data_IF_284914711769
#
_entry.id   IF_284914711769
#
_cell.length_a   1.000
_cell.length_b   1.000
_cell.length_c   1.000
_cell.angle_alpha   90.00
_cell.angle_beta   90.00
_cell.angle_gamma   90.00
#
_symmetry.space_group_name_H-M   'P 1'
#
loop_
_entity.id
_entity.type
_entity.pdbx_description
1 polymer ?
#
# COMPACT_ATOMS: atom_id res chain seq x y z
N UNK A 1 -14.79 11.21 -11.50
CA UNK A 1 -13.78 10.79 -10.73
C UNK A 1 -12.50 10.93 -11.24
N UNK A 2 -11.96 11.78 -10.96
CA UNK A 2 -10.50 12.07 -10.93
C UNK A 2 -9.14 10.81 -10.51
N UNK A 3 -8.37 10.06 -11.64
CA UNK A 3 -7.13 9.55 -10.65
C UNK A 3 -6.25 9.58 -11.27
N UNK A 4 -5.21 10.10 -10.57
CA UNK A 4 -3.63 10.08 -10.88
C UNK A 4 -3.17 8.17 -10.68
N UNK A 5 -2.21 7.94 -11.98
CA UNK A 5 -1.54 6.68 -12.25
C UNK A 5 -0.30 6.69 -12.23
N UNK A 6 0.71 6.12 -12.19
CA UNK A 6 1.58 5.69 -12.39
C UNK A 6 2.11 4.72 -13.61
N UNK A 7 2.67 5.22 -14.24
CA UNK A 7 2.73 4.21 -16.09
C UNK A 7 3.87 3.90 -15.04
N UNK A 8 4.22 2.25 -15.48
CA UNK A 8 5.40 1.23 -14.66
C UNK A 8 6.46 1.10 -15.36
N UNK A 9 6.39 1.96 -16.59
CA UNK A 9 7.46 1.41 -17.37
C UNK A 9 8.22 3.03 -17.50
N UNK A 10 7.84 4.06 -17.51
CA UNK A 10 8.21 5.22 -17.57
C UNK A 10 8.58 6.00 -16.37
N UNK A 11 7.90 5.88 -14.93
CA UNK A 11 7.73 6.45 -14.20
C UNK A 11 7.31 7.58 -14.13
N UNK A 12 6.25 7.78 -14.93
CA UNK A 12 5.45 9.12 -14.88
C UNK A 12 3.98 9.05 -14.41
N UNK A 13 3.56 10.32 -13.58
CA UNK A 13 2.23 10.63 -13.30
C UNK A 13 1.32 10.58 -14.29
N UNK A 14 0.57 10.05 -14.85
CA UNK A 14 -0.76 9.96 -15.71
C UNK A 14 -1.86 10.45 -15.11
N UNK A 15 -3.01 11.58 -15.43
CA UNK A 15 -4.25 11.53 -14.87
C UNK A 15 -5.31 11.12 -15.92
N UNK A 16 -6.27 10.36 -15.21
CA UNK A 16 -7.30 9.95 -15.78
C UNK A 16 -8.67 10.50 -15.24
N UNK A 17 -9.35 10.53 -16.30
CA UNK A 17 -11.10 10.98 -16.14
C UNK A 17 -11.91 9.72 -15.94
N UNK A 18 -12.73 9.65 -15.26
CA UNK A 18 -13.79 8.71 -15.51
C UNK A 18 -13.30 7.28 -15.27
N UNK A 19 -13.39 6.03 -15.98
CA UNK A 19 -12.79 4.43 -15.60
C UNK A 19 -11.29 4.83 -15.91
N UNK A 20 -10.64 4.28 -14.73
CA UNK A 20 -9.35 3.96 -15.45
C UNK A 20 -9.21 2.57 -16.07
N UNK A 21 -7.54 2.68 -16.48
CA UNK A 21 -6.97 1.16 -16.96
C UNK A 21 -6.97 0.36 -16.06
N UNK A 22 -6.85 -0.81 -15.85
CA UNK A 22 -6.48 -2.01 -15.45
C UNK A 22 -5.00 -1.35 -14.49
N UNK A 23 -4.90 -1.13 -12.90
CA UNK A 23 -4.07 -1.08 -12.21
C UNK A 23 -3.64 -1.55 -10.96
N UNK A 24 -2.33 -2.16 -10.32
CA UNK A 24 -1.85 -2.11 -9.54
C UNK A 24 -2.26 -1.69 -7.82
N UNK A 25 -2.15 -1.56 -7.08
CA UNK A 25 -2.37 -0.53 -5.83
C UNK A 25 -1.43 -0.58 -5.04
N UNK A 26 -1.00 0.15 -4.55
CA UNK A 26 0.07 -0.09 -2.94
C UNK A 26 -0.50 0.21 -1.83
N UNK A 27 -1.22 -0.62 -0.89
CA UNK A 27 -0.94 -0.97 0.50
C UNK A 27 -0.05 -0.94 1.56
N UNK A 28 0.86 0.11 2.49
CA UNK A 28 2.08 -0.15 2.91
C UNK A 28 1.39 1.02 4.16
N UNK A 29 2.68 0.99 5.03
CA UNK A 29 2.73 1.88 6.29
C UNK A 29 3.88 2.87 5.49
N UNK A 30 3.60 3.81 5.95
CA UNK A 30 4.61 5.36 5.40
C UNK A 30 5.90 5.00 6.65
N UNK A 31 6.64 5.20 6.01
CA UNK A 31 7.66 5.05 6.02
C UNK A 31 8.81 6.41 6.35
N UNK A 32 10.42 6.50 6.33
CA UNK A 32 11.17 7.26 6.00
C UNK A 32 11.15 7.64 4.75
N UNK A 33 11.40 9.31 4.43
CA UNK A 33 11.30 9.66 3.11
C UNK A 33 10.33 9.52 1.91
N UNK A 34 9.19 9.64 2.13
CA UNK A 34 8.35 8.84 1.63
C UNK A 34 8.18 10.29 0.06
N UNK A 35 7.98 9.83 -0.98
CA UNK A 35 7.94 10.63 -2.05
C UNK A 35 6.66 11.39 -2.44
N UNK A 36 6.29 12.34 -1.89
CA UNK A 36 5.33 13.56 -2.17
C UNK A 36 4.61 13.57 -3.79
N UNK A 37 3.72 13.90 -4.15
CA UNK A 37 3.06 13.98 -5.24
C UNK A 37 4.31 15.24 -5.72
N UNK A 38 5.06 16.40 -5.36
CA UNK A 38 5.64 17.28 -5.62
C UNK A 38 6.64 17.00 -6.23
N UNK A 39 7.16 15.82 -5.19
CA UNK A 39 8.35 15.09 -5.22
C UNK A 39 8.86 14.57 -6.35
N UNK A 40 7.63 13.93 -7.04
CA UNK A 40 7.05 12.44 -7.53
C UNK A 40 7.90 13.28 -9.03
N UNK A 41 6.87 14.76 -9.30
CA UNK A 41 7.77 15.25 -10.79
C UNK A 41 8.78 16.01 -10.94
N UNK A 42 9.65 15.24 -9.78
CA UNK A 42 11.36 16.00 -10.07
C UNK A 42 12.14 14.56 -10.16
N UNK A 43 12.49 14.23 -11.46
CA UNK A 43 13.52 13.07 -10.92
C UNK A 43 13.97 12.83 -10.45
N UNK A 44 15.21 13.94 -10.15
CA UNK A 44 16.73 14.29 -9.40
C UNK A 44 16.01 14.10 -7.39
N UNK A 45 14.74 14.71 -7.85
CA UNK A 45 14.64 14.68 -6.33
C UNK A 45 13.62 13.28 -5.64
N UNK A 46 13.06 12.96 -6.59
CA UNK A 46 12.62 11.35 -5.83
C UNK A 46 13.71 10.62 -5.66
N UNK A 47 14.60 10.25 -6.94
CA UNK A 47 15.55 9.49 -6.87
C UNK A 47 16.78 9.29 -5.60
N UNK A 48 16.27 10.40 -4.67
CA UNK A 48 17.39 10.34 -3.48
C UNK A 48 16.46 10.20 -2.44
N UNK A 49 15.35 9.80 -2.55
CA UNK A 49 13.81 9.83 -1.33
C UNK A 49 14.06 8.25 -1.15
N UNK A 50 14.34 7.72 -0.18
CA UNK A 50 14.43 6.61 0.57
C UNK A 50 12.88 5.40 0.25
N UNK A 51 12.19 6.26 -0.04
CA UNK A 51 10.32 5.72 -0.18
C UNK A 51 10.43 5.60 -1.71
N UNK A 52 11.01 6.02 -2.62
CA UNK A 52 11.05 5.86 -4.03
C UNK A 52 11.42 4.36 -4.66
N UNK A 53 12.14 3.31 -3.31
CA UNK A 53 12.00 2.48 -3.69
C UNK A 53 11.23 1.41 -3.86
N UNK A 54 10.20 1.92 -2.45
CA UNK A 54 9.06 0.93 -2.57
C UNK A 54 8.38 1.39 -3.63
N UNK A 55 8.13 2.43 -4.78
CA UNK A 55 7.33 2.83 -5.90
C UNK A 55 7.23 2.01 -7.09
N UNK A 56 9.14 2.17 -7.10
CA UNK A 56 9.92 1.43 -8.49
C UNK A 56 9.43 0.43 -8.12
N UNK A 57 9.66 -0.47 -6.90
CA UNK A 57 9.31 -1.77 -6.58
C UNK A 57 7.57 -2.27 -6.84
N UNK A 58 6.95 -1.65 -6.17
CA UNK A 58 5.79 -1.79 -6.87
C UNK A 58 5.19 -1.72 -8.53
N UNK A 59 5.54 -0.38 -9.19
CA UNK A 59 5.88 -0.87 -10.53
C UNK A 59 6.46 -1.63 -11.57
N UNK A 60 7.85 -2.46 -10.71
CA UNK A 60 8.08 -3.32 -11.21
C UNK A 60 7.35 -5.06 -11.72
N UNK A 61 6.49 -4.97 -10.50
CA UNK A 61 5.54 -5.95 -9.51
C UNK A 61 4.59 -5.72 -10.65
N UNK A 62 4.01 -4.83 -10.56
CA UNK A 62 2.97 -4.18 -11.16
C UNK A 62 3.02 -4.98 -13.13
N UNK A 63 4.11 -4.19 -13.67
CA UNK A 63 4.59 -4.83 -15.10
C UNK A 63 4.55 -6.32 -14.89
N UNK A 64 5.45 -7.16 -13.87
CA UNK A 64 5.43 -8.69 -14.03
C UNK A 64 3.75 -9.11 -14.37
N UNK A 65 3.18 -8.73 -13.63
CA UNK A 65 1.26 -8.89 -13.70
C UNK A 65 0.94 -8.57 -14.63
N UNK A 66 1.60 -8.03 -15.63
CA UNK A 66 0.72 -7.37 -17.39
C UNK A 66 -0.19 -6.17 -17.07
N UNK A 67 0.27 -5.18 -15.78
CA UNK A 67 0.05 -3.93 -15.75
C UNK A 67 0.73 -2.71 -15.47
N UNK A 68 0.40 -1.87 -16.85
CA UNK A 68 0.58 -0.83 -17.55
C UNK A 68 0.60 0.27 -16.21
N UNK A 69 0.15 -0.07 -15.39
CA UNK A 69 -0.41 1.46 -14.28
C UNK A 69 -0.08 0.82 -12.78
N UNK A 70 0.43 1.42 -12.01
CA UNK A 70 0.16 1.55 -10.61
C UNK A 70 -0.12 2.63 -9.57
N UNK A 71 -0.72 2.80 -9.00
CA UNK A 71 -1.05 3.77 -7.41
C UNK A 71 -0.55 3.19 -6.32
N UNK A 72 -0.01 4.70 -6.06
CA UNK A 72 0.11 5.09 -4.68
C UNK A 72 0.16 5.95 -3.73
N UNK A 73 -0.96 5.98 -2.69
CA UNK A 73 -1.37 7.26 -1.69
C UNK A 73 -0.17 8.59 -1.78
N UNK A 74 1.11 8.12 -1.58
CA UNK A 74 2.10 9.15 -1.39
C UNK A 74 2.22 9.90 -2.48
N UNK A 75 2.33 9.73 -3.51
CA UNK A 75 2.38 10.48 -4.58
C UNK A 75 1.75 10.87 -5.76
N UNK A 76 0.30 9.31 -5.50
CA UNK A 76 -0.62 9.94 -6.47
C UNK A 76 -1.78 10.91 -6.46
N UNK A 77 -1.50 11.18 -4.90
CA UNK A 77 -2.60 11.85 -4.41
C UNK A 77 -1.81 13.58 -4.12
N UNK A 78 -2.18 14.71 -4.93
CA UNK A 78 -1.70 15.62 -4.33
C UNK A 78 -2.16 16.38 -2.70
N UNK A 79 -1.35 16.37 -1.66
CA UNK A 79 -2.04 16.20 -0.53
C UNK A 79 -2.23 17.75 -0.23
N UNK A 80 -1.79 18.27 -0.68
CA UNK A 80 -1.58 20.18 -1.07
C UNK A 80 -3.17 20.85 -1.19
N UNK A 81 -3.88 20.56 -1.68
CA UNK A 81 -4.92 20.32 -2.46
C UNK A 81 -6.23 19.89 -1.66
N UNK A 82 -6.65 20.40 -0.70
CA UNK A 82 -7.63 19.93 0.41
C UNK A 82 -8.37 19.47 -0.04
N UNK A 83 -9.45 20.09 -1.22
CA UNK A 83 -10.28 19.33 -2.49
C UNK A 83 -10.20 18.08 -2.77
N UNK A 84 -8.58 17.98 -3.63
CA UNK A 84 -8.24 16.46 -3.43
C UNK A 84 -7.94 15.70 -3.03
N UNK A 85 -7.48 15.59 -1.57
CA UNK A 85 -7.71 15.06 -0.43
C UNK A 85 -8.63 14.63 0.17
N UNK A 86 -9.97 15.42 0.32
CA UNK A 86 -11.28 14.95 0.30
C UNK A 86 -11.81 13.73 -0.28
N UNK A 87 -10.93 14.42 -2.30
CA UNK A 87 -11.87 13.10 -2.91
C UNK A 87 -11.58 11.90 -2.78
N UNK A 88 -10.01 12.31 -2.35
CA UNK A 88 -9.30 10.90 -2.02
C UNK A 88 -9.62 9.64 -1.11
N UNK A 89 -9.90 10.29 -0.20
CA UNK A 89 -10.17 9.92 1.46
C UNK A 89 -11.72 8.78 1.36
N UNK A 90 -12.69 9.74 0.18
CA UNK A 90 -14.20 9.30 -0.11
C UNK A 90 -13.85 8.52 -0.80
N UNK A 91 -12.86 8.41 -1.66
CA UNK A 91 -12.82 7.47 -3.31
C UNK A 91 -11.56 6.15 -2.64
N UNK A 92 -10.89 6.41 -1.79
CA UNK A 92 -9.90 5.39 -1.33
C UNK A 92 -10.29 3.63 -1.32
N UNK A 93 -11.68 3.60 -1.18
CA UNK A 93 -12.22 2.25 -0.36
C UNK A 93 -12.46 1.24 -2.06
N UNK A 94 -13.53 2.71 -2.79
CA UNK A 94 -13.60 2.44 -4.36
C UNK A 94 -11.87 1.90 -4.88
N UNK A 95 -11.28 2.51 -5.15
CA UNK A 95 -9.79 2.56 -5.31
C UNK A 95 -9.50 0.61 -5.26
N UNK A 96 -9.40 0.76 -4.41
CA UNK A 96 -8.42 -0.42 -3.90
C UNK A 96 -9.71 -1.32 -4.36
N UNK A 97 -11.40 -1.52 -3.87
CA UNK A 97 -12.31 -2.46 -4.85
C UNK A 97 -11.55 -2.49 -5.90
N UNK A 98 -11.25 -1.53 -6.79
CA UNK A 98 -11.27 -1.47 -8.76
C UNK A 98 -10.14 -1.68 -9.07
N UNK A 99 -9.16 -2.29 -8.04
CA UNK A 99 -8.08 -2.47 -8.47
C UNK A 99 -7.97 -3.87 -9.06
N UNK A 100 -6.71 -4.36 -9.93
CA UNK A 100 -6.69 -5.22 -10.75
C UNK A 100 -5.84 -6.00 -9.60
N UNK A 101 -5.27 -5.69 -8.90
CA UNK A 101 -4.21 -6.48 -7.54
C UNK A 101 -3.70 -5.52 -6.68
N UNK A 102 -4.03 -5.30 -5.38
CA UNK A 102 -3.46 -4.57 -4.16
C UNK A 102 -2.45 -5.56 -3.89
N UNK A 103 -1.58 -4.79 -3.55
CA UNK A 103 0.11 -5.46 -2.90
C UNK A 103 -0.02 -5.02 -1.43
N UNK A 104 -0.02 -5.77 -0.21
CA UNK A 104 0.31 -5.09 1.07
C UNK A 104 2.06 -5.36 1.22
N UNK A 105 2.57 -4.59 1.55
CA UNK A 105 3.98 -4.41 1.47
C UNK A 105 4.37 -4.24 3.31
N UNK A 106 5.15 -5.24 3.64
CA UNK A 106 5.30 -5.74 5.29
C UNK A 106 6.81 -5.22 5.39
N UNK A 107 6.88 -3.77 5.28
CA UNK A 107 8.32 -3.48 5.81
C UNK A 107 9.01 -3.64 6.83
N UNK A 108 8.48 -4.16 8.06
CA UNK A 108 9.15 -4.65 8.48
C UNK A 108 8.71 -6.57 9.13
N UNK A 109 8.75 -6.91 8.14
CA UNK A 109 8.30 -8.05 8.14
C UNK A 109 9.71 -8.80 7.37
N UNK A 110 10.63 -9.87 8.33
CA UNK A 110 11.77 -10.27 7.98
C UNK A 110 11.59 -11.26 6.64
N UNK A 111 12.77 -11.15 5.40
CA UNK A 111 12.83 -12.09 4.58
C UNK A 111 13.02 -13.68 4.73
N UNK A 112 12.60 -14.33 4.95
CA UNK A 112 12.68 -15.59 5.44
C UNK A 112 13.78 -16.43 4.69
N UNK A 113 13.96 -15.99 3.03
CA UNK A 113 15.31 -16.35 2.58
C UNK A 113 16.95 -15.54 2.88
N UNK A 114 16.66 -14.60 3.53
CA UNK A 114 17.76 -13.59 3.94
C UNK A 114 17.94 -13.87 5.25
N UNK A 115 17.09 -14.16 6.06
CA UNK A 115 17.10 -13.83 7.57
C UNK A 115 16.59 -15.60 8.29
N UNK A 116 17.44 -15.96 8.92
CA UNK A 116 17.26 -17.20 9.46
C UNK A 116 15.66 -16.72 10.68
N UNK A 117 14.95 -17.72 10.31
CA UNK A 117 13.59 -17.91 11.07
C UNK A 117 14.12 -18.24 12.44
N UNK A 118 13.28 -16.51 13.23
CA UNK A 118 13.24 -16.86 14.63
C UNK A 118 12.13 -17.06 15.09
N UNK A 119 11.88 -17.12 16.36
CA UNK A 119 11.02 -18.12 17.39
C UNK A 119 9.20 -17.22 17.21
N UNK A 120 9.71 -16.28 16.20
CA UNK A 120 8.25 -14.90 15.97
C UNK A 120 8.15 -15.44 14.34
N UNK A 121 9.01 -15.90 13.09
CA UNK A 121 8.60 -16.37 12.01
C UNK A 121 7.51 -17.16 11.41
N UNK A 122 6.92 -17.75 12.21
CA UNK A 122 6.06 -18.70 12.38
C UNK A 122 4.21 -18.19 11.78
N UNK A 123 3.16 -18.54 11.17
CA UNK A 123 1.79 -17.72 11.47
C UNK A 123 1.51 -16.73 12.12
N UNK A 124 1.95 -16.53 12.97
CA UNK A 124 1.41 -15.73 14.44
C UNK A 124 2.09 -14.64 14.10
N UNK A 125 3.70 -14.74 13.59
CA UNK A 125 4.52 -14.04 13.03
C UNK A 125 3.81 -12.45 11.85
N UNK A 126 3.22 -13.30 11.23
CA UNK A 126 2.40 -12.22 10.52
C UNK A 126 2.09 -10.50 10.61
N UNK A 127 1.30 -11.12 12.16
CA UNK A 127 -0.07 -10.49 12.62
C UNK A 127 1.03 -9.22 13.61
N UNK A 128 2.07 -9.29 13.74
CA UNK A 128 3.20 -8.23 14.38
C UNK A 128 3.44 -7.14 13.44
N UNK A 129 3.58 -7.07 12.21
CA UNK A 129 3.55 -6.41 11.51
C UNK A 129 2.76 -4.91 12.09
N UNK A 130 3.63 -4.01 11.73
CA UNK A 130 2.79 -2.92 11.96
C UNK A 130 1.83 -2.35 10.77
N UNK A 131 1.71 -2.68 9.61
CA UNK A 131 0.72 -3.20 8.88
C UNK A 131 -0.97 -3.22 9.52
N UNK A 132 -0.97 -4.61 10.25
CA UNK A 132 -1.74 -4.74 11.34
C UNK A 132 -2.20 -3.97 12.40
N UNK A 133 -1.45 -3.07 12.55
CA UNK A 133 -1.85 -2.05 13.45
C UNK A 133 -2.86 -0.44 13.02
N UNK A 134 -2.71 -0.34 11.82
CA UNK A 134 -3.14 1.06 11.39
C UNK A 134 -4.49 0.59 11.17
N UNK A 135 -5.53 2.22 11.61
CA UNK A 135 -7.13 2.12 11.04
C UNK A 135 -7.23 1.85 9.69
N UNK A 136 -6.50 2.40 8.82
CA UNK A 136 -6.89 2.37 7.27
C UNK A 136 -6.62 0.54 6.91
N UNK A 137 -5.65 0.20 7.36
CA UNK A 137 -5.03 -1.20 6.70
C UNK A 137 -6.62 -2.26 6.51
N UNK A 138 -7.51 -1.84 7.50
CA UNK A 138 -8.45 -3.23 7.10
C UNK A 138 -9.54 -2.81 5.91
N UNK A 139 -9.44 -1.70 5.51
CA UNK A 139 -10.09 -1.00 4.08
C UNK A 139 -9.49 -1.85 2.78
N UNK A 140 -7.89 -2.01 3.05
CA UNK A 140 -6.98 -2.33 2.42
C UNK A 140 -6.67 -3.69 1.94
N UNK A 141 -7.05 -4.13 3.32
CA UNK A 141 -7.66 -5.87 3.21
C UNK A 141 -8.59 -5.76 2.65
N UNK A 142 -9.75 -5.67 2.55
CA UNK A 142 -11.24 -6.54 2.65
C UNK A 142 -11.53 -5.69 1.18
N UNK A 143 -11.41 -4.71 0.79
CA UNK A 143 -11.72 -4.13 -0.70
C UNK A 143 -11.49 -4.32 -1.53
N UNK A 144 -10.27 -4.63 -2.13
CA UNK A 144 -9.20 -5.24 -3.36
C UNK A 144 -9.80 -7.15 -3.33
N UNK A 145 -9.99 -7.32 -4.63
CA UNK A 145 -10.84 -8.61 -4.57
C UNK A 145 -9.24 -9.87 -5.03
N UNK A 146 -8.38 -9.33 -5.21
CA UNK A 146 -6.82 -9.50 -5.09
C UNK A 146 -6.04 -9.39 -4.63
N UNK A 147 -5.34 -9.05 -3.17
CA UNK A 147 -4.79 -9.14 -2.41
C UNK A 147 -3.37 -10.13 -2.16
N UNK A 148 -2.06 -9.26 -2.18
CA UNK A 148 -0.81 -10.53 -2.30
C UNK A 148 0.08 -10.15 -0.71
N UNK A 149 0.54 -10.24 -0.26
CA UNK A 149 1.06 -9.54 1.03
C UNK A 149 2.50 -9.96 0.24
N UNK A 150 3.89 -9.17 0.86
CA UNK A 150 5.27 -8.74 0.31
C UNK A 150 6.06 -8.48 1.64
N UNK A 151 7.04 -9.35 1.66
CA UNK A 151 7.90 -9.05 2.84
C UNK A 151 9.01 -7.57 2.30
N UNK A 152 10.09 -6.97 3.18
CA UNK A 152 10.54 -6.20 3.41
C UNK A 152 11.65 -6.55 1.84
N UNK A 153 11.95 -7.37 1.40
CA UNK A 153 12.29 -7.75 -0.03
C UNK A 153 11.62 -8.23 -1.44
N UNK A 154 10.75 -7.27 -0.83
CA UNK A 154 9.60 -8.06 -2.28
C UNK A 154 9.20 -9.01 -2.89
N UNK A 155 9.75 -10.60 -1.84
CA UNK A 155 9.15 -11.44 -2.08
C UNK A 155 7.75 -11.49 -1.40
N UNK A 156 7.28 -12.76 -2.66
CA UNK A 156 5.50 -12.83 -2.30
C UNK A 156 5.56 -14.16 -0.93
N UNK A 157 4.91 -13.48 0.11
CA UNK A 157 4.58 -14.30 1.37
C UNK A 157 3.17 -15.42 0.92
N UNK A 158 2.58 -14.55 0.90
CA UNK A 158 1.25 -15.18 0.99
C UNK A 158 0.17 -14.32 -0.36
N UNK A 159 -0.95 -15.27 -0.80
CA UNK A 159 -2.64 -14.26 -1.25
C UNK A 159 -3.30 -14.55 -0.16
N UNK A 160 -4.35 -13.39 0.07
CA UNK A 160 -5.31 -13.40 1.26
C UNK A 160 -6.03 -14.48 1.40
N UNK A 161 -6.51 -14.82 0.27
CA UNK A 161 -7.15 -16.33 0.10
C UNK A 161 -6.40 -17.57 0.69
N UNK A 162 -5.08 -17.86 0.35
CA UNK A 162 -4.35 -18.66 1.25
C UNK A 162 -4.66 -18.66 2.88
N UNK A 163 -4.10 -17.36 3.51
CA UNK A 163 -4.11 -17.52 4.73
C UNK A 163 -5.57 -16.92 5.57
N UNK A 164 -6.20 -16.97 4.87
CA UNK A 164 -7.81 -16.42 5.20
C UNK A 164 -8.14 -16.81 6.50
N UNK A 165 -8.04 -17.78 6.99
CA UNK A 165 -8.18 -18.60 8.49
C UNK A 165 -7.47 -17.76 9.48
N UNK A 166 -5.70 -17.47 9.15
CA UNK A 166 -4.94 -16.33 10.02
C UNK A 166 -5.41 -15.18 9.97
N UNK A 167 -5.93 -14.38 8.77
CA UNK A 167 -6.04 -13.30 9.35
C UNK A 167 -7.90 -13.13 9.69
N UNK A 168 -8.48 -14.30 9.79
CA UNK A 168 -9.64 -13.80 10.94
C UNK A 168 -9.05 -13.43 11.83
N UNK A 169 -8.17 -14.39 12.92
CA UNK A 169 -7.63 -14.43 13.83
C UNK A 169 -7.07 -13.14 14.43
N UNK A 170 -6.27 -12.47 13.15
CA UNK A 170 -5.28 -11.19 12.77
C UNK A 170 -6.67 -9.96 13.19
N UNK A 171 -7.74 -10.36 12.26
CA UNK A 171 -9.32 -9.49 11.77
C UNK A 171 -9.66 -9.32 13.19
N UNK A 172 -9.72 -10.00 14.01
CA UNK A 172 -10.47 -9.98 15.92
C UNK A 172 -9.65 -8.96 16.55
N UNK A 173 -8.24 -9.08 16.57
CA UNK A 173 -7.52 -8.14 17.17
C UNK A 173 -7.73 -6.60 16.66
N UNK A 174 -7.67 -6.73 14.91
CA UNK A 174 -7.71 -5.08 14.75
C UNK A 174 -8.87 -4.08 14.61
N UNK A 175 -10.12 -5.66 15.18
CA UNK A 175 -11.46 -5.05 15.67
C UNK A 175 -11.25 -4.54 16.76
N UNK A 176 -10.55 -4.96 17.96
CA UNK A 176 -10.30 -4.82 19.61
C UNK A 176 -9.47 -3.09 19.30
N UNK A 177 -8.28 -3.26 18.35
CA UNK A 177 -7.50 -2.07 18.41
C UNK A 177 -8.36 -1.16 17.94
N UNK A 178 -9.14 -1.34 17.13
CA UNK A 178 -9.98 0.47 16.53
C UNK A 178 -11.07 0.58 17.67
N UNK A 179 -11.94 -0.19 18.30
CA UNK A 179 -12.59 0.36 19.36
C UNK A 179 -12.07 1.11 20.72
N UNK A 180 -10.49 0.77 20.90
CA UNK A 180 -9.61 1.66 21.62
C UNK A 180 -9.06 3.00 21.31
N UNK A 181 -9.73 3.57 21.30
CA UNK A 181 -9.39 5.07 20.70
C UNK A 181 -8.38 5.68 21.55
N UNK A 182 -7.11 5.86 20.65
CA UNK A 182 -6.34 7.43 21.25
C UNK A 182 -6.99 8.82 21.13
N UNK A 183 -6.85 9.77 22.27
CA UNK A 183 -7.08 10.84 22.42
C UNK A 183 -6.91 11.81 20.63
N UNK A 184 -7.89 12.69 20.73
CA UNK A 184 -7.93 13.58 19.85
C UNK A 184 -6.54 14.57 19.82
N UNK A 185 -5.77 14.77 19.13
CA UNK A 185 -5.15 15.48 18.85
C UNK A 185 -5.11 16.26 17.31
N UNK A 186 -5.96 17.36 17.36
CA UNK A 186 -5.87 18.71 16.87
C UNK A 186 -4.31 19.15 15.73
N UNK A 187 -5.16 19.26 15.12
CA UNK A 187 -4.26 20.73 13.93
C UNK A 187 -3.18 21.40 15.16
N UNK A 188 -1.97 21.53 14.29
CA UNK A 188 -1.37 22.60 13.49
C UNK A 188 -0.14 22.06 13.65
#
# INVERSE_FOLDING_TARGET
MNMRLINTRTLKLQQFHGKPPPYAILSHTWGHEEVSFQDFQSPDLREKLAGFSKIRSTCKKAYSHGLDYAWVDTCCIDKTSSAELSEAINSMFKWYRNSAIAYAFLEDYPSPKTEKPTLNTTSVGFGHSRWFTRGWTLQELIAPQRLEFYDRSWENIAERTAIAKELAVIKGLMTMFSMARPPCSRSA
#
